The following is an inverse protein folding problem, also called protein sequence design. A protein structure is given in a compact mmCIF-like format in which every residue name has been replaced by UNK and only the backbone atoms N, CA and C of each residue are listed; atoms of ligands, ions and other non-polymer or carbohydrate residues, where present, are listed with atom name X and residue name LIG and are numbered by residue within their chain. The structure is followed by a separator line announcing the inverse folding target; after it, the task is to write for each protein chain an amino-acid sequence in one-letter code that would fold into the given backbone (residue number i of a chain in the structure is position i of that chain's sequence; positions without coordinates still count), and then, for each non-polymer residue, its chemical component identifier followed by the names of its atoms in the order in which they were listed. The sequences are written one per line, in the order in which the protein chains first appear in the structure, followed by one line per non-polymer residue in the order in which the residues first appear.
data_IF_516879321653
#
_entry.id   IF_516879321653
#
_cell.length_a   1.000
_cell.length_b   1.000
_cell.length_c   1.000
_cell.angle_alpha   90.00
_cell.angle_beta   90.00
_cell.angle_gamma   90.00
#
_symmetry.space_group_name_H-M   'P 1'
#
loop_
_entity.id
_entity.type
_entity.pdbx_description
1 polymer ?
#
# COMPACT_ATOMS: atom_id res chain seq x y z
N UNK A 1 -2.53 -10.48 22.25
CA UNK A 1 -3.13 -9.74 20.76
C UNK A 1 -3.93 -8.69 21.80
N UNK A 2 -3.38 -7.34 22.21
CA UNK A 2 -4.42 -6.84 21.97
C UNK A 2 -5.09 -6.00 20.62
N UNK A 3 -6.49 -6.20 20.26
CA UNK A 3 -7.42 -5.85 19.97
C UNK A 3 -7.68 -4.02 20.18
N UNK A 4 -6.81 -3.12 19.64
CA UNK A 4 -6.75 -1.83 19.70
C UNK A 4 -8.53 -1.32 19.13
N UNK A 5 -9.62 -1.33 20.28
CA UNK A 5 -11.04 -0.76 19.45
C UNK A 5 -10.69 0.56 18.84
N UNK A 6 -10.56 0.06 17.30
CA UNK A 6 -10.77 1.41 16.72
C UNK A 6 -12.65 1.77 16.87
N UNK A 7 -12.12 3.21 16.71
CA UNK A 7 -13.63 4.37 17.15
C UNK A 7 -14.46 3.72 15.63
N UNK A 8 -15.93 3.26 16.26
CA UNK A 8 -16.51 3.31 14.52
C UNK A 8 -16.71 4.40 13.99
N UNK A 9 -17.39 4.33 12.71
CA UNK A 9 -17.93 5.23 12.23
C UNK A 9 -19.18 5.86 13.34
N UNK A 10 -20.09 4.88 13.65
CA UNK A 10 -21.16 5.13 14.96
C UNK A 10 -20.67 5.84 16.18
N UNK A 11 -19.40 5.79 16.61
CA UNK A 11 -18.52 5.86 17.79
C UNK A 11 -18.35 7.44 17.39
N UNK A 12 -17.41 7.33 16.37
CA UNK A 12 -17.55 9.23 15.74
C UNK A 12 -18.56 9.84 15.52
N UNK A 13 -19.49 9.03 14.61
CA UNK A 13 -20.72 10.25 14.68
C UNK A 13 -21.12 10.91 15.83
N UNK A 14 -21.57 9.58 17.21
CA UNK A 14 -22.22 10.19 18.64
C UNK A 14 -21.13 11.19 19.13
N UNK A 15 -19.38 11.18 18.96
CA UNK A 15 -18.87 12.00 19.70
C UNK A 15 -18.96 13.17 19.02
N UNK A 16 -19.43 13.59 18.05
CA UNK A 16 -18.94 14.89 17.56
C UNK A 16 -20.44 15.49 17.32
N UNK A 17 -21.46 14.66 17.20
CA UNK A 17 -23.14 15.33 17.06
C UNK A 17 -23.13 16.46 18.15
N UNK A 18 -22.49 16.28 19.54
CA UNK A 18 -22.98 17.33 20.40
C UNK A 18 -22.18 18.51 20.10
N UNK A 19 -20.89 18.39 19.29
CA UNK A 19 -20.32 19.71 18.48
C UNK A 19 -20.87 20.78 17.48
N UNK A 20 -21.62 19.37 16.82
CA UNK A 20 -22.34 19.87 15.41
C UNK A 20 -23.48 19.94 15.36
N UNK A 21 -24.22 19.40 16.00
CA UNK A 21 -25.94 19.16 15.79
C UNK A 21 -26.03 18.44 15.05
N UNK A 22 -27.21 19.23 13.92
CA UNK A 22 -27.83 18.82 12.79
C UNK A 22 -27.19 18.57 11.26
N UNK A 23 -25.97 19.56 11.33
CA UNK A 23 -24.84 19.64 10.27
C UNK A 23 -23.48 18.36 10.23
N UNK A 24 -24.03 17.21 10.85
CA UNK A 24 -23.51 15.64 10.35
C UNK A 24 -24.20 14.93 10.27
N UNK A 25 -24.17 14.16 9.01
CA UNK A 25 -24.16 12.61 8.45
C UNK A 25 -23.43 11.54 8.94
N UNK A 26 -23.96 10.46 8.88
CA UNK A 26 -23.22 8.84 8.67
C UNK A 26 -23.52 8.24 7.38
N UNK A 27 -22.41 7.94 7.05
CA UNK A 27 -22.39 6.54 6.06
C UNK A 27 -22.06 5.49 6.08
N UNK A 28 -22.25 4.18 6.44
CA UNK A 28 -20.89 2.78 6.55
C UNK A 28 -21.89 1.84 6.01
N UNK A 29 -21.56 0.93 5.67
CA UNK A 29 -21.25 -0.27 5.02
C UNK A 29 -22.79 -1.33 5.56
N UNK A 30 -23.14 -1.05 6.96
CA UNK A 30 -24.12 -2.16 7.42
C UNK A 30 -25.83 -0.67 7.08
N UNK A 31 -26.01 0.43 7.01
CA UNK A 31 -27.10 0.82 6.77
C UNK A 31 -27.90 0.29 5.73
N UNK A 32 -29.64 0.55 5.19
CA UNK A 32 -30.23 0.20 4.06
C UNK A 32 -29.76 0.84 3.44
N UNK A 33 -30.15 0.42 1.82
CA UNK A 33 -30.17 1.33 0.39
C UNK A 33 -30.48 2.67 1.13
N UNK A 34 -32.02 2.94 1.33
CA UNK A 34 -32.58 4.75 1.41
C UNK A 34 -32.32 5.21 2.46
N UNK A 35 -31.32 4.49 3.27
CA UNK A 35 -30.45 5.60 4.51
C UNK A 35 -29.51 6.00 4.03
N UNK A 36 -28.61 4.90 3.60
CA UNK A 36 -27.58 5.82 2.63
C UNK A 36 -28.21 6.87 1.39
N UNK A 37 -28.80 6.84 0.48
CA UNK A 37 -29.19 7.32 -0.17
C UNK A 37 -30.04 8.97 0.26
N UNK A 38 -30.70 8.56 1.17
CA UNK A 38 -30.67 10.42 2.07
C UNK A 38 -29.91 10.88 2.88
N UNK A 39 -28.89 10.23 3.49
CA UNK A 39 -27.70 10.89 4.06
C UNK A 39 -26.90 11.56 2.69
N UNK A 40 -26.74 11.25 2.05
CA UNK A 40 -25.90 11.30 0.73
C UNK A 40 -26.41 12.14 -0.21
N UNK A 41 -28.09 12.33 -0.34
CA UNK A 41 -28.79 13.24 -0.35
C UNK A 41 -28.73 14.62 0.23
N UNK A 42 -28.61 14.83 1.48
CA UNK A 42 -28.83 15.74 2.61
C UNK A 42 -27.41 16.77 2.57
N UNK A 43 -26.25 15.62 2.47
CA UNK A 43 -24.81 16.11 2.46
C UNK A 43 -24.16 16.77 1.22
N UNK A 44 -25.28 16.40 -0.26
CA UNK A 44 -25.21 16.98 -1.79
C UNK A 44 -25.60 18.57 -1.52
N UNK A 45 -26.98 18.28 -1.08
CA UNK A 45 -27.99 19.14 -0.47
C UNK A 45 -27.49 20.74 0.28
N UNK A 46 -26.66 20.33 1.05
CA UNK A 46 -25.77 20.97 2.05
C UNK A 46 -26.74 20.96 3.66
N UNK A 47 -27.71 19.74 3.70
CA UNK A 47 -28.25 20.35 4.75
C UNK A 47 -27.38 19.31 6.09
N UNK A 48 -26.77 18.50 5.66
CA UNK A 48 -25.32 18.10 6.24
C UNK A 48 -24.45 19.22 5.86
N UNK A 49 -23.15 19.23 6.78
CA UNK A 49 -21.92 19.85 6.18
C UNK A 49 -20.69 19.23 6.82
N UNK A 50 -20.79 18.14 7.20
CA UNK A 50 -19.76 16.87 7.56
C UNK A 50 -20.61 15.91 7.58
N UNK A 51 -19.75 14.43 6.87
CA UNK A 51 -20.10 13.67 6.64
C UNK A 51 -19.09 12.40 7.01
N UNK A 52 -19.36 11.31 8.47
CA UNK A 52 -18.89 10.18 8.27
C UNK A 52 -19.48 9.30 7.82
N UNK A 53 -17.65 8.62 7.52
CA UNK A 53 -17.81 7.37 6.64
C UNK A 53 -16.90 6.46 6.55
N UNK A 54 -17.15 5.28 6.31
CA UNK A 54 -16.19 4.20 6.23
C UNK A 54 -16.18 3.98 4.97
N UNK A 55 -14.27 3.68 5.06
CA UNK A 55 -13.96 2.95 3.53
C UNK A 55 -14.32 1.75 2.78
N UNK A 56 -15.32 0.85 3.09
CA UNK A 56 -15.63 -0.18 2.62
C UNK A 56 -16.66 0.28 1.65
N UNK A 57 -17.34 1.66 1.92
CA UNK A 57 -18.14 2.16 0.46
C UNK A 57 -16.93 2.81 -0.35
N UNK A 58 -17.06 2.44 -1.21
CA UNK A 58 -16.86 3.42 -2.77
C UNK A 58 -18.15 4.41 -3.06
N UNK A 59 -17.87 5.13 -1.89
CA UNK A 59 -18.83 6.09 -1.99
C UNK A 59 -18.70 7.29 -3.10
N UNK A 60 -19.28 6.85 -4.11
CA UNK A 60 -19.40 8.13 -5.75
C UNK A 60 -19.66 9.34 -5.27
N UNK A 61 -19.15 10.11 -4.01
CA UNK A 61 -19.58 11.19 -3.15
C UNK A 61 -18.78 12.40 -4.44
N UNK A 62 -18.97 12.59 -5.36
CA UNK A 62 -18.36 13.88 -6.61
C UNK A 62 -19.80 14.93 -5.72
N UNK A 63 -19.43 15.04 -4.71
CA UNK A 63 -19.57 17.01 -4.10
C UNK A 63 -18.42 17.93 -4.71
N UNK A 64 -19.11 18.69 -5.56
CA UNK A 64 -18.15 19.76 -5.85
C UNK A 64 -17.84 20.89 -4.95
N UNK A 65 -18.88 21.38 -3.73
CA UNK A 65 -18.30 21.86 -3.09
C UNK A 65 -18.01 21.33 -1.57
N UNK A 66 -17.45 20.07 -2.03
CA UNK A 66 -16.08 18.99 -0.38
C UNK A 66 -15.13 19.74 -0.74
N UNK A 67 -14.49 20.51 0.34
CA UNK A 67 -13.31 21.34 -0.16
C UNK A 67 -12.39 20.39 1.12
N UNK A 68 -13.02 19.76 1.94
CA UNK A 68 -11.86 18.98 3.18
C UNK A 68 -12.05 17.61 3.17
N UNK A 69 -11.09 16.89 3.03
CA UNK A 69 -10.86 15.55 3.37
C UNK A 69 -10.43 15.25 4.04
N UNK A 70 -10.98 14.10 5.55
CA UNK A 70 -9.94 14.16 6.76
C UNK A 70 -10.08 12.43 6.87
N UNK A 71 -8.99 11.63 6.92
CA UNK A 71 -8.77 10.13 6.89
C UNK A 71 -8.61 10.39 8.30
N UNK A 72 -9.09 9.66 9.38
CA UNK A 72 -8.68 8.97 10.41
C UNK A 72 -7.89 7.67 10.17
N UNK A 73 -7.11 7.27 11.07
CA UNK A 73 -5.97 5.89 10.67
C UNK A 73 -5.16 6.02 9.33
N UNK A 74 -4.81 6.96 8.39
CA UNK A 74 -4.53 7.12 7.29
C UNK A 74 -3.24 6.56 7.13
N UNK A 75 -2.61 5.65 8.38
CA UNK A 75 -1.35 4.50 8.55
C UNK A 75 -1.47 3.29 7.77
N UNK A 76 -3.00 2.82 8.01
CA UNK A 76 -3.41 1.77 7.61
C UNK A 76 -3.82 1.23 6.32
N UNK A 77 -3.87 2.41 5.48
CA UNK A 77 -4.36 2.41 3.94
C UNK A 77 -3.19 2.32 3.24
N UNK A 78 -3.57 1.57 1.94
CA UNK A 78 -2.15 1.59 0.94
C UNK A 78 -1.91 2.76 0.60
N UNK A 79 -0.88 3.31 -0.83
CA UNK A 79 -0.84 4.88 -0.53
C UNK A 79 -2.06 4.81 -2.17
N UNK A 80 -2.27 3.69 -2.75
CA UNK A 80 -2.93 3.89 -3.82
C UNK A 80 -4.41 3.86 -3.15
N UNK A 81 -5.01 3.75 -2.25
CA UNK A 81 -6.36 3.90 -1.65
C UNK A 81 -6.24 5.48 -0.77
N UNK A 82 -4.73 5.94 -0.62
CA UNK A 82 -5.04 7.38 0.25
C UNK A 82 -5.21 8.20 -1.49
N UNK A 83 -4.63 7.78 -2.25
CA UNK A 83 -4.59 8.67 -3.70
C UNK A 83 -5.68 8.61 -4.22
N UNK A 84 -6.53 7.74 -3.97
CA UNK A 84 -8.10 7.44 -4.29
C UNK A 84 -9.11 8.35 -3.53
N UNK A 85 -8.66 8.23 -2.10
CA UNK A 85 -9.65 8.94 -1.27
C UNK A 85 -9.35 10.50 -1.29
N UNK A 86 -8.05 11.11 -1.27
CA UNK A 86 -7.99 12.68 -1.73
C UNK A 86 -8.48 13.13 -2.91
N UNK A 87 -8.48 12.12 -3.65
CA UNK A 87 -9.07 12.74 -5.14
C UNK A 87 -10.76 12.74 -5.18
N UNK A 88 -11.39 12.50 -4.12
CA UNK A 88 -12.93 12.67 -4.06
C UNK A 88 -12.82 14.17 -3.65
N UNK A 89 -11.92 15.15 -3.13
CA UNK A 89 -12.32 16.51 -3.23
C UNK A 89 -11.53 16.98 -3.87
N UNK A 90 -11.89 18.80 -4.22
CA UNK A 90 -11.49 19.59 -5.21
C UNK A 90 -11.39 19.40 -6.70
N UNK A 91 -12.57 18.74 -6.85
CA UNK A 91 -13.37 18.60 -8.24
C UNK A 91 -14.35 20.06 -8.33
N UNK A 92 -13.80 20.80 -7.64
CA UNK A 92 -14.46 22.34 -8.13
C UNK A 92 -13.30 23.77 -7.63
N UNK A 93 -13.72 24.45 -8.45
CA UNK A 93 -12.97 25.65 -8.46
C UNK A 93 -12.36 26.03 -7.19
N UNK A 94 -12.93 25.59 -5.89
CA UNK A 94 -12.19 26.29 -4.45
C UNK A 94 -11.06 25.65 -4.29
N UNK A 95 -10.52 26.16 -3.74
CA UNK A 95 -9.14 25.17 -2.85
C UNK A 95 -9.82 24.19 -2.03
N UNK A 96 -9.01 23.08 -2.26
CA UNK A 96 -9.01 21.63 -1.60
C UNK A 96 -7.73 21.61 -0.36
N UNK A 97 -8.09 20.50 1.11
CA UNK A 97 -7.58 20.12 1.57
C UNK A 97 -7.62 18.63 2.19
N UNK A 98 -6.74 17.87 1.93
CA UNK A 98 -6.73 16.66 2.88
C UNK A 98 -5.77 16.64 3.98
N UNK A 99 -6.60 16.33 5.36
CA UNK A 99 -6.07 16.00 6.67
C UNK A 99 -5.40 14.57 6.30
N UNK A 100 -4.44 14.31 6.44
CA UNK A 100 -4.10 12.96 7.14
C UNK A 100 -4.18 12.86 8.70
N UNK A 101 -4.98 11.73 9.49
CA UNK A 101 -4.96 12.11 11.04
C UNK A 101 -4.51 10.33 10.84
N UNK A 102 -2.90 10.02 12.11
CA UNK A 102 -2.56 9.22 12.20
C UNK A 102 -2.32 8.69 13.67
N UNK A 103 -1.92 7.97 14.19
CA UNK A 103 -1.73 7.34 15.83
C UNK A 103 -0.02 6.82 15.38
N UNK A 104 0.98 7.22 16.62
CA UNK A 104 1.99 7.12 17.01
C UNK A 104 1.96 5.94 17.60
N UNK A 105 3.30 4.91 17.85
CA UNK A 105 3.93 5.11 16.83
C UNK A 105 4.07 4.31 15.29
N UNK A 106 4.84 5.30 14.05
CA UNK A 106 4.50 5.06 12.78
C UNK A 106 5.95 4.00 12.50
N UNK A 107 5.44 2.72 11.55
CA UNK A 107 6.38 2.04 11.33
C UNK A 107 7.18 2.71 10.04
N UNK A 108 8.09 2.42 9.80
CA UNK A 108 8.87 3.27 8.38
C UNK A 108 8.09 3.41 7.31
N UNK A 109 7.64 2.11 6.92
CA UNK A 109 6.53 2.06 5.60
C UNK A 109 5.40 2.72 5.74
N UNK A 110 4.78 2.84 6.76
CA UNK A 110 3.70 3.91 7.35
C UNK A 110 4.25 5.73 7.31
N UNK A 111 5.42 5.99 7.84
CA UNK A 111 5.94 7.07 7.65
C UNK A 111 6.41 7.53 6.26
N UNK A 112 6.79 6.38 5.34
CA UNK A 112 7.32 6.88 3.93
C UNK A 112 5.66 6.87 3.26
N UNK A 113 4.90 6.40 3.40
CA UNK A 113 3.76 6.43 2.62
C UNK A 113 2.98 7.60 2.65
N UNK A 114 2.53 7.76 4.13
CA UNK A 114 1.83 9.73 4.56
C UNK A 114 3.16 10.40 3.99
N UNK A 115 4.35 10.23 4.06
CA UNK A 115 5.28 11.83 3.38
C UNK A 115 4.95 11.59 1.63
N UNK A 116 5.30 10.82 1.64
CA UNK A 116 4.58 10.75 -0.43
C UNK A 116 3.76 11.19 -0.51
N UNK A 117 2.43 10.70 0.68
CA UNK A 117 1.01 11.29 0.48
C UNK A 117 1.06 12.99 0.61
N UNK A 118 1.78 13.81 0.92
CA UNK A 118 1.95 15.28 1.38
C UNK A 118 3.30 15.82 0.87
N UNK A 119 3.97 14.91 -0.10
CA UNK A 119 4.89 15.62 -0.82
C UNK A 119 4.89 15.89 -2.48
N UNK A 120 3.63 14.94 -3.06
CA UNK A 120 3.17 15.19 -4.36
C UNK A 120 1.62 15.09 -4.51
N UNK A 121 1.32 15.75 -4.95
CA UNK A 121 -0.05 15.29 -6.46
C UNK A 121 -0.18 14.50 -7.63
N UNK A 122 1.31 14.07 -7.98
CA UNK A 122 1.60 13.48 -9.06
C UNK A 122 0.80 12.10 -9.15
N UNK A 123 -0.12 11.46 -9.62
CA UNK A 123 -0.83 10.39 -10.01
C UNK A 123 0.70 9.38 -10.12
N UNK A 124 1.54 9.83 -11.53
CA UNK A 124 2.30 8.64 -11.87
C UNK A 124 3.78 8.33 -9.93
N UNK A 125 4.02 9.25 -9.79
CA UNK A 125 5.05 9.47 -9.22
C UNK A 125 4.62 9.01 -7.34
N UNK A 126 3.06 9.34 -7.30
CA UNK A 126 2.70 7.54 -6.13
C UNK A 126 2.60 6.79 -7.05
N UNK A 127 2.56 6.24 -8.03
CA UNK A 127 2.49 4.76 -7.98
C UNK A 127 4.00 4.10 -8.24
N UNK A 128 4.85 4.87 -8.21
CA UNK A 128 6.11 4.77 -8.43
C UNK A 128 6.27 4.23 -7.17
N UNK A 129 6.48 5.25 -6.38
CA UNK A 129 6.28 4.93 -4.64
C UNK A 129 5.57 3.67 -3.93
N UNK A 130 4.62 3.58 -4.56
CA UNK A 130 3.89 2.77 -4.13
C UNK A 130 4.43 1.19 -4.21
N UNK A 131 4.59 1.05 -5.35
CA UNK A 131 5.26 -0.17 -6.29
C UNK A 131 7.05 -0.50 -5.57
N UNK A 132 8.14 0.64 -5.23
CA UNK A 132 9.18 0.79 -4.83
C UNK A 132 8.41 0.24 -2.88
N UNK A 133 7.42 0.64 -2.37
CA UNK A 133 6.91 0.25 -1.08
C UNK A 133 6.53 -1.06 -0.72
N UNK A 134 6.10 -1.15 -2.06
CA UNK A 134 5.86 -2.87 -2.23
C UNK A 134 6.68 -4.11 -2.53
N UNK A 135 7.75 -2.99 -3.09
CA UNK A 135 9.03 -4.44 -3.35
C UNK A 135 8.67 -4.91 -4.75
N UNK A 136 9.62 -4.73 -5.66
CA UNK A 136 9.93 -5.31 -6.84
C UNK A 136 9.60 -6.53 -7.23
N UNK A 137 9.50 -7.51 -6.22
CA UNK A 137 9.08 -8.57 -5.81
C UNK A 137 7.23 -9.28 -6.13
N UNK A 138 6.42 -8.28 -6.29
CA UNK A 138 5.50 -8.37 -6.83
C UNK A 138 4.80 -8.05 -8.55
N UNK A 139 6.19 -7.35 -9.11
CA UNK A 139 5.85 -7.16 -9.82
C UNK A 139 6.21 -8.18 -11.56
N UNK A 140 7.13 -9.08 -11.33
CA UNK A 140 7.67 -10.24 -12.19
C UNK A 140 6.48 -11.11 -11.32
N UNK A 141 5.86 -11.37 -10.46
CA UNK A 141 4.92 -12.20 -10.33
C UNK A 141 5.81 -13.51 -9.19
N UNK A 142 6.63 -12.84 -8.51
CA UNK A 142 7.45 -14.15 -7.92
C UNK A 142 7.64 -14.15 -6.65
N UNK A 143 6.58 -13.07 -5.89
CA UNK A 143 6.19 -13.34 -4.26
C UNK A 143 4.68 -14.68 -4.64
N UNK A 144 5.33 -16.20 -4.60
CA UNK A 144 4.59 -16.48 -4.17
C UNK A 144 4.96 -16.74 -2.55
N UNK A 145 3.92 -17.27 -2.08
CA UNK A 145 3.95 -16.59 -0.09
C UNK A 145 5.25 -18.12 0.28
N UNK A 146 6.28 -17.97 -0.33
CA UNK A 146 7.10 -19.26 -0.15
C UNK A 146 8.25 -19.24 -0.92
N UNK A 147 8.87 -18.47 -1.45
CA UNK A 147 10.34 -18.30 -2.26
C UNK A 147 11.45 -17.28 -1.23
N UNK A 148 12.40 -18.21 -0.60
CA UNK A 148 13.78 -17.49 0.21
C UNK A 148 14.17 -16.15 -0.60
N UNK A 149 14.00 -15.28 -0.16
CA UNK A 149 14.63 -13.99 -0.35
C UNK A 149 16.12 -14.43 -0.67
N UNK A 150 16.66 -13.34 -1.74
CA UNK A 150 18.28 -13.40 -2.10
C UNK A 150 19.27 -13.08 -0.36
N UNK A 151 19.88 -14.09 -0.47
CA UNK A 151 20.71 -13.70 0.98
C UNK A 151 21.54 -12.83 1.02
N UNK A 152 22.55 -12.35 -0.33
CA UNK A 152 23.20 -11.23 -1.08
C UNK A 152 23.21 -10.52 -1.55
N UNK A 153 22.41 -11.00 -2.59
CA UNK A 153 21.76 -10.31 -3.86
C UNK A 153 20.21 -9.35 -3.44
N UNK A 154 20.71 -7.95 -3.87
CA UNK A 154 19.53 -6.95 -3.77
C UNK A 154 19.29 -6.59 -4.98
N UNK A 155 17.49 -7.04 -5.34
CA UNK A 155 17.55 -7.41 -6.93
C UNK A 155 17.09 -5.16 -7.14
N UNK A 156 17.13 -4.63 -6.26
CA UNK A 156 17.02 -3.13 -6.90
C UNK A 156 18.33 -2.51 -6.76
N UNK A 157 19.41 -3.38 -6.20
CA UNK A 157 20.71 -2.74 -6.73
C UNK A 157 21.62 -3.39 -7.99
N UNK A 158 21.47 -5.02 -8.23
CA UNK A 158 22.04 -5.66 -8.74
C UNK A 158 20.96 -6.44 -9.51
N UNK A 159 20.21 -5.91 -10.71
CA UNK A 159 19.40 -6.22 -11.31
C UNK A 159 20.28 -6.62 -12.31
N UNK A 160 21.25 -5.95 -13.11
CA UNK A 160 22.32 -6.43 -14.27
C UNK A 160 23.22 -7.18 -13.96
N UNK A 161 23.51 -7.14 -12.92
CA UNK A 161 24.60 -8.59 -12.14
C UNK A 161 23.73 -9.88 -12.03
N UNK A 162 22.40 -9.53 -11.71
CA UNK A 162 21.49 -10.93 -12.18
C UNK A 162 21.95 -11.75 -13.13
N UNK A 163 21.26 -10.91 -14.33
CA UNK A 163 21.38 -11.86 -15.71
C UNK A 163 23.17 -12.25 -16.18
N UNK A 164 23.87 -11.39 -16.12
CA UNK A 164 25.54 -11.70 -15.76
C UNK A 164 25.56 -13.14 -15.03
N UNK A 165 25.32 -13.38 -14.03
CA UNK A 165 25.36 -14.29 -12.70
C UNK A 165 24.63 -15.68 -13.52
N UNK A 166 23.56 -15.38 -14.21
CA UNK A 166 22.66 -16.73 -14.71
C UNK A 166 23.23 -17.16 -16.02
N UNK A 167 23.85 -16.02 -16.80
CA UNK A 167 24.79 -16.40 -17.82
C UNK A 167 25.68 -16.81 -17.75
N UNK A 168 26.41 -16.67 -16.40
CA UNK A 168 27.59 -17.72 -16.14
C UNK A 168 27.59 -18.81 -15.57
N UNK A 169 26.55 -18.89 -14.79
CA UNK A 169 26.13 -20.11 -14.24
C UNK A 169 25.64 -21.20 -15.32
N UNK A 170 24.81 -20.85 -16.57
CA UNK A 170 24.72 -21.87 -17.54
C UNK A 170 25.74 -22.14 -18.40
N UNK A 171 26.74 -21.25 -18.63
CA UNK A 171 27.75 -21.88 -19.26
C UNK A 171 28.79 -22.47 -18.67
N UNK A 172 29.18 -22.54 -17.03
CA UNK A 172 29.59 -23.38 -16.03
C UNK A 172 28.63 -24.93 -16.52
N UNK A 173 27.43 -25.12 -15.95
CA UNK A 173 26.87 -26.24 -16.64
C UNK A 173 27.27 -26.97 -17.98
N UNK A 174 27.38 -26.25 -18.97
CA UNK A 174 27.68 -26.35 -20.18
C UNK A 174 29.01 -27.07 -20.67
N UNK A 175 29.91 -26.23 -19.65
CA UNK A 175 31.54 -26.29 -20.23
C UNK A 175 32.33 -27.41 -18.79
N UNK A 176 31.05 -27.75 -17.50
CA UNK A 176 32.04 -28.20 -16.56
C UNK A 176 30.73 -28.78 -15.80
N UNK A 177 29.85 -29.29 -16.45
CA UNK A 177 28.39 -30.28 -15.71
C UNK A 177 28.83 -30.44 -14.57
N UNK A 178 29.76 -31.32 -14.36
CA UNK A 178 30.65 -32.52 -12.83
C UNK A 178 31.27 -31.43 -11.99
N UNK A 179 31.04 -30.23 -12.54
CA UNK A 179 31.96 -29.38 -11.67
C UNK A 179 33.57 -29.74 -10.72
N UNK A 180 34.06 -29.97 -11.82
CA UNK A 180 35.43 -30.87 -11.74
C UNK A 180 36.44 -29.50 -11.81
N UNK A 181 36.60 -28.52 -12.57
CA UNK A 181 37.52 -27.58 -12.47
C UNK A 181 37.63 -26.89 -11.23
N UNK A 182 38.97 -26.58 -11.22
CA UNK A 182 38.99 -25.54 -9.99
C UNK A 182 38.20 -24.32 -9.61
N UNK A 183 37.67 -23.88 -10.70
CA UNK A 183 36.19 -23.25 -10.90
C UNK A 183 35.14 -23.72 -10.61
N UNK A 184 34.95 -24.95 -10.50
CA UNK A 184 33.83 -25.72 -10.21
C UNK A 184 33.81 -26.26 -8.80
N UNK A 185 35.15 -26.84 -7.89
CA UNK A 185 35.37 -27.14 -6.54
C UNK A 185 34.96 -25.81 -5.77
N UNK A 186 35.38 -24.70 -6.28
CA UNK A 186 34.91 -23.46 -5.37
C UNK A 186 33.43 -23.53 -5.63
N UNK A 187 32.97 -23.54 -7.00
CA UNK A 187 31.59 -23.52 -6.87
C UNK A 187 30.42 -24.68 -5.91
N UNK A 188 31.12 -25.26 -6.07
CA UNK A 188 30.53 -26.80 -4.85
C UNK A 188 30.70 -26.26 -3.56
N UNK A 189 31.87 -25.82 -3.33
CA UNK A 189 32.41 -25.22 -1.59
C UNK A 189 31.01 -24.07 -1.20
N UNK A 190 30.84 -23.47 -2.13
CA UNK A 190 29.87 -22.49 -2.30
C UNK A 190 28.41 -23.10 -1.80
N UNK A 191 27.93 -23.85 -2.85
CA UNK A 191 26.96 -24.30 -2.84
C UNK A 191 26.44 -25.30 -1.41
N UNK A 192 27.47 -25.73 -0.87
CA UNK A 192 27.67 -26.37 0.52
C UNK A 192 27.24 -25.49 1.64
N UNK A 193 28.21 -24.45 1.45
CA UNK A 193 28.28 -23.49 2.32
C UNK A 193 26.69 -22.50 2.87
N UNK A 194 25.70 -22.23 1.29
CA UNK A 194 24.78 -22.13 1.55
C UNK A 194 23.47 -23.34 1.53
N UNK A 195 23.54 -24.10 1.98
CA UNK A 195 22.94 -24.60 1.68
C UNK A 195 22.64 -25.45 0.79
N UNK A 196 22.65 -25.61 -0.35
CA UNK A 196 21.85 -25.65 -1.85
C UNK A 196 22.88 -27.11 -2.70
N UNK A 197 23.22 -28.05 -1.52
CA UNK A 197 23.91 -29.53 -2.31
C UNK A 197 22.95 -29.96 -2.67
N UNK A 198 21.92 -30.14 -2.31
CA UNK A 198 20.65 -30.98 -2.93
C UNK A 198 21.19 -30.40 -4.84
N UNK A 199 21.27 -29.00 -4.89
CA UNK A 199 21.51 -28.92 -6.17
C UNK A 199 22.82 -29.23 -6.99
N UNK A 200 24.00 -29.99 -5.95
CA UNK A 200 24.66 -30.76 -7.38
C UNK A 200 23.99 -32.07 -7.67
N UNK A 201 23.51 -32.46 -6.89
CA UNK A 201 22.55 -34.06 -7.07
C UNK A 201 21.70 -33.54 -8.01
N UNK A 202 21.56 -32.69 -8.63
CA UNK A 202 20.56 -32.07 -9.85
C UNK A 202 20.81 -31.83 -11.35
N UNK A 203 22.33 -31.78 -11.27
CA UNK A 203 23.52 -31.74 -12.22
C UNK A 203 23.48 -33.19 -13.31
#
# INVERSE_FOLDING_TARGET
SEEVKLMSAEDRFASLKPLFGDQIGLVHGRMKGAEKDEAMRAFKQGETRILIATTVIEVGVDVPDATIMVIEHAERFGLAQLHQLRGRVGRGDKPSSCVLLYKDPLGETAKRRLSVMRETEDGFLIAEEDLKLRGEGELLGTRQSGTPGFQVARIEAHADLLEAARDDARLILSRDPELQSERGEALRLLLYLFGRDEAVRLL
#
